data_IF_971580948641
#
_entry.id   IF_971580948641
#
_cell.length_a   1.000
_cell.length_b   1.000
_cell.length_c   1.000
_cell.angle_alpha   90.00
_cell.angle_beta   90.00
_cell.angle_gamma   90.00
#
_symmetry.space_group_name_H-M   'P 1'
#
loop_
_entity.id
_entity.type
_entity.pdbx_description
1 polymer ?
#
# COMPACT_ATOMS: atom_id res chain seq x y z
N UNK A 1 -16.99 -10.84 2.14
CA UNK A 1 -16.28 -9.97 1.42
C UNK A 1 -14.90 -10.62 1.85
N UNK A 2 -13.72 -10.65 0.35
CA UNK A 2 -12.77 -10.62 0.24
C UNK A 2 -12.40 -9.30 0.09
N UNK A 3 -10.82 -9.19 0.20
CA UNK A 3 -10.22 -7.62 0.27
C UNK A 3 -10.50 -7.39 -1.14
N UNK A 4 -10.30 -5.83 -1.64
CA UNK A 4 -9.81 -5.35 -2.64
C UNK A 4 -8.47 -6.00 -3.02
N UNK A 5 -7.77 -6.43 -4.36
CA UNK A 5 -6.91 -6.61 -5.17
C UNK A 5 -5.58 -5.94 -4.39
N UNK A 6 -4.35 -7.06 -4.14
CA UNK A 6 -3.14 -6.37 -3.43
C UNK A 6 -2.12 -6.47 -3.65
N UNK A 7 -1.22 -5.47 -3.97
CA UNK A 7 0.39 -5.97 -4.08
C UNK A 7 0.93 -6.41 -2.58
N UNK A 8 1.28 -7.30 -2.43
CA UNK A 8 1.75 -8.28 -1.02
C UNK A 8 3.57 -8.14 -1.56
N UNK A 9 4.21 -7.89 -0.27
CA UNK A 9 5.40 -8.00 -0.47
C UNK A 9 5.46 -9.18 -0.83
N UNK A 10 7.77 -9.24 -1.06
CA UNK A 10 8.08 -10.71 -0.65
C UNK A 10 7.88 -11.35 1.06
N UNK A 11 8.25 -12.25 1.19
CA UNK A 11 7.78 -12.98 2.19
C UNK A 11 6.27 -12.85 3.11
N UNK A 12 5.28 -12.31 1.96
CA UNK A 12 3.83 -12.25 2.88
C UNK A 12 3.57 -13.32 3.81
N UNK A 13 3.05 -12.94 5.20
CA UNK A 13 2.74 -14.14 5.68
C UNK A 13 1.92 -14.82 5.29
N UNK A 14 1.12 -14.55 5.00
CA UNK A 14 -0.27 -14.87 3.69
C UNK A 14 0.09 -16.36 3.42
N UNK A 15 1.93 -16.75 2.87
CA UNK A 15 2.53 -17.74 1.97
C UNK A 15 2.70 -18.70 3.37
N UNK A 16 3.04 -18.15 4.77
CA UNK A 16 4.13 -19.17 5.60
C UNK A 16 3.30 -20.01 6.69
N UNK A 17 3.67 -20.83 6.79
CA UNK A 17 3.20 -22.13 7.99
C UNK A 17 2.21 -22.91 7.34
N UNK A 18 2.04 -22.56 6.40
CA UNK A 18 1.16 -23.93 5.76
C UNK A 18 1.79 -24.78 4.60
N UNK A 19 0.95 -26.04 5.41
CA UNK A 19 1.54 -27.33 4.35
C UNK A 19 1.52 -26.88 2.88
N UNK A 20 0.62 -26.30 2.29
CA UNK A 20 0.59 -26.15 1.12
C UNK A 20 0.05 -24.78 0.31
N UNK A 21 0.62 -24.26 -0.39
CA UNK A 21 0.20 -23.28 -1.02
C UNK A 21 -0.43 -23.27 -2.21
N UNK A 22 -1.49 -24.85 -2.08
CA UNK A 22 -2.14 -24.22 -3.37
C UNK A 22 -3.19 -23.58 -3.63
N UNK A 23 -3.96 -23.32 -1.93
CA UNK A 23 -5.40 -22.27 -2.50
C UNK A 23 -5.42 -20.97 -2.46
N UNK A 24 -4.09 -20.62 -2.57
CA UNK A 24 -3.80 -19.32 -3.25
C UNK A 24 -3.02 -18.88 -4.44
N UNK A 25 -2.01 -19.99 -4.43
CA UNK A 25 -1.00 -20.13 -5.93
C UNK A 25 -0.98 -20.69 -6.60
N UNK A 26 -2.39 -22.25 -6.37
CA UNK A 26 -2.42 -23.57 -7.53
C UNK A 26 -1.23 -23.74 -8.41
N UNK A 27 -1.25 -23.65 -9.66
CA UNK A 27 -0.14 -24.23 -10.42
C UNK A 27 0.56 -23.25 -10.75
N UNK A 28 0.87 -21.83 -10.56
CA UNK A 28 1.69 -20.76 -10.51
C UNK A 28 2.69 -20.69 -8.84
N UNK A 29 2.50 -21.76 -8.21
CA UNK A 29 3.34 -21.51 -6.69
C UNK A 29 5.18 -21.50 -7.64
N UNK A 30 5.53 -22.36 -8.13
CA UNK A 30 7.33 -22.10 -8.74
C UNK A 30 7.00 -20.79 -9.54
N UNK A 31 6.14 -19.66 -10.24
CA UNK A 31 6.85 -18.74 -10.30
C UNK A 31 6.60 -17.95 -9.05
N UNK A 32 6.18 -18.09 -7.67
CA UNK A 32 5.99 -17.25 -6.66
C UNK A 32 6.91 -17.32 -5.55
N UNK A 33 7.12 -18.53 -5.59
CA UNK A 33 8.15 -19.82 -4.41
C UNK A 33 9.08 -20.21 -5.15
N UNK A 34 10.18 -19.90 -5.08
CA UNK A 34 11.56 -20.71 -6.01
C UNK A 34 12.77 -20.65 -4.89
N UNK A 35 13.29 -21.51 -4.76
CA UNK A 35 14.48 -21.85 -4.32
C UNK A 35 15.02 -20.95 -2.82
N UNK A 36 13.69 -21.36 -1.89
CA UNK A 36 13.25 -20.71 -0.83
C UNK A 36 12.87 -18.96 -0.58
N UNK A 37 12.77 -18.67 -1.96
CA UNK A 37 12.27 -17.22 -2.08
C UNK A 37 11.21 -17.23 -2.38
N UNK A 38 10.02 -16.17 -1.66
CA UNK A 38 8.91 -15.81 -1.64
C UNK A 38 9.00 -14.47 -2.42
N UNK A 39 8.65 -14.51 -3.88
CA UNK A 39 8.56 -13.24 -4.52
C UNK A 39 7.44 -12.24 -4.28
N UNK A 40 7.43 -11.20 -4.54
CA UNK A 40 6.32 -10.02 -4.24
C UNK A 40 5.49 -10.56 -4.97
N UNK A 41 4.03 -10.50 -5.33
CA UNK A 41 3.15 -11.27 -5.83
C UNK A 41 1.63 -10.24 -5.69
N UNK A 42 0.46 -10.41 -6.25
CA UNK A 42 -0.57 -9.85 -6.58
C UNK A 42 -1.75 -10.99 -6.02
N UNK A 43 -2.60 -10.29 -5.05
CA UNK A 43 -3.85 -10.72 -4.69
C UNK A 43 -4.66 -10.64 -5.23
N UNK A 44 -5.16 -11.32 -5.43
CA UNK A 44 -6.91 -10.99 -5.87
C UNK A 44 -8.33 -12.03 -5.91
N UNK A 45 -9.12 -11.60 -4.99
CA UNK A 45 -9.70 -12.55 -4.70
C UNK A 45 -9.18 -13.99 -4.05
N UNK A 46 -8.85 -13.63 -3.00
CA UNK A 46 -8.16 -14.54 -2.50
C UNK A 46 -6.76 -15.79 -3.41
N UNK A 47 -6.33 -14.82 -4.82
CA UNK A 47 -5.37 -16.01 -5.34
C UNK A 47 -4.68 -15.02 -5.86
N UNK A 48 -3.64 -16.18 -5.86
CA UNK A 48 -2.12 -15.51 -6.42
C UNK A 48 -2.46 -15.40 -7.90
N UNK A 49 -2.44 -13.86 -8.25
CA UNK A 49 -2.81 -13.67 -10.12
C UNK A 49 -1.35 -12.92 -10.70
N UNK A 50 -0.56 -12.41 -10.19
CA UNK A 50 0.67 -11.93 -10.72
C UNK A 50 1.89 -12.09 -10.06
N UNK A 51 2.73 -11.99 -10.74
CA UNK A 51 3.83 -11.18 -9.96
C UNK A 51 3.99 -9.72 -10.21
N UNK A 52 4.73 -8.65 -9.32
CA UNK A 52 5.08 -7.30 -9.40
C UNK A 52 6.13 -6.97 -8.68
N UNK A 53 6.79 -6.35 -9.29
CA UNK A 53 7.93 -5.58 -8.91
C UNK A 53 8.01 -3.67 -8.94
N UNK A 54 8.84 -2.77 -8.00
CA UNK A 54 9.13 -1.66 -8.08
C UNK A 54 9.82 -1.73 -9.50
N UNK A 55 9.97 -0.74 -10.25
CA UNK A 55 10.55 -0.06 -11.89
C UNK A 55 10.91 1.31 -11.89
N UNK A 56 12.15 1.75 -10.93
CA UNK A 56 12.03 3.43 -10.49
C UNK A 56 11.02 3.57 -9.56
N UNK A 57 10.61 4.52 -10.15
CA UNK A 57 9.16 5.12 -8.82
C UNK A 57 7.62 4.68 -9.70
N UNK A 58 7.67 3.36 -10.68
CA UNK A 58 6.47 2.65 -10.62
C UNK A 58 6.22 1.17 -9.91
N UNK A 59 4.99 1.09 -10.03
CA UNK A 59 4.80 -0.55 -9.90
C UNK A 59 4.89 -1.29 -11.94
N UNK A 60 5.39 -2.54 -11.37
CA UNK A 60 5.07 -2.87 -13.11
C UNK A 60 4.52 -4.54 -12.38
N UNK A 61 3.75 -5.03 -13.22
CA UNK A 61 2.42 -6.39 -13.05
C UNK A 61 3.04 -7.02 -13.82
N UNK A 62 3.49 -8.27 -13.47
CA UNK A 62 3.37 -9.29 -14.88
C UNK A 62 2.31 -10.55 -14.82
N UNK A 63 1.03 -10.13 -15.00
CA UNK A 63 -0.04 -11.63 -14.63
C UNK A 63 0.72 -12.84 -15.51
N UNK A 64 -0.50 -13.94 -14.46
CA UNK A 64 0.15 -15.10 -14.87
C UNK A 64 -1.40 -15.31 -15.78
N UNK A 65 -1.95 -14.55 -16.10
CA UNK A 65 -3.13 -14.53 -17.25
C UNK A 65 -3.78 -13.29 -16.90
N UNK A 66 -4.58 -13.25 -18.38
CA UNK A 66 -5.12 -11.64 -18.37
C UNK A 66 -6.12 -11.11 -16.96
N UNK A 67 -5.74 -9.97 -16.87
CA UNK A 67 -6.53 -9.33 -15.67
C UNK A 67 -7.80 -8.81 -16.22
N UNK A 68 -8.79 -9.01 -15.35
CA UNK A 68 -9.86 -7.82 -15.41
C UNK A 68 -10.02 -6.74 -15.44
N UNK A 69 -10.98 -5.46 -16.42
CA UNK A 69 -10.46 -4.24 -16.12
C UNK A 69 -10.42 -4.00 -14.59
N UNK A 70 -11.34 -4.32 -13.91
CA UNK A 70 -11.87 -3.83 -12.50
C UNK A 70 -10.48 -4.35 -11.41
N UNK A 71 -9.77 -5.15 -11.73
CA UNK A 71 -8.61 -5.80 -10.61
C UNK A 71 -7.42 -4.82 -11.27
N UNK A 72 -7.11 -4.53 -12.63
CA UNK A 72 -6.59 -3.86 -13.23
C UNK A 72 -6.30 -2.35 -12.51
N UNK A 73 -7.22 -1.70 -12.42
CA UNK A 73 -7.70 -0.42 -11.58
C UNK A 73 -7.80 -0.29 -10.44
N UNK A 74 -8.16 -1.53 -9.71
CA UNK A 74 -7.54 -1.72 -7.85
C UNK A 74 -6.49 -1.63 -7.96
N UNK A 75 -5.45 -2.04 -8.57
CA UNK A 75 -4.35 -2.50 -8.52
C UNK A 75 -3.61 -1.22 -9.09
N UNK A 76 -3.69 -0.37 -9.34
CA UNK A 76 -3.24 1.06 -9.91
C UNK A 76 -3.03 1.80 -8.97
N UNK A 77 -4.44 1.93 -8.27
CA UNK A 77 -4.98 2.46 -6.75
C UNK A 77 -3.58 2.08 -5.71
N UNK A 78 -3.69 0.32 -5.45
CA UNK A 78 -2.86 -0.06 -4.68
C UNK A 78 -1.02 0.49 -4.67
N UNK A 79 -0.99 0.15 -5.91
CA UNK A 79 0.44 0.56 -6.86
C UNK A 79 0.68 2.34 -6.38
N UNK A 80 -0.37 3.00 -6.40
CA UNK A 80 0.03 5.06 -5.86
C UNK A 80 0.31 4.54 -4.01
N UNK A 81 -0.44 4.14 -3.46
CA UNK A 81 -0.23 3.72 -1.99
C UNK A 81 1.19 2.99 -2.25
N UNK A 82 1.44 1.74 -2.87
CA UNK A 82 3.22 1.38 -2.24
C UNK A 82 3.98 2.74 -2.93
N UNK A 83 4.00 3.24 -3.55
CA UNK A 83 4.88 4.47 -4.23
C UNK A 83 4.84 5.33 -3.04
N UNK A 84 3.93 5.96 -2.42
CA UNK A 84 3.53 6.80 -1.41
C UNK A 84 4.30 6.34 -0.43
N UNK A 85 4.11 5.03 0.17
CA UNK A 85 4.52 4.50 1.38
C UNK A 85 6.42 4.43 1.28
N UNK A 86 6.14 3.98 0.40
CA UNK A 86 8.19 4.26 -0.16
C UNK A 86 8.49 5.68 -0.43
N UNK A 87 7.67 6.66 -0.37
CA UNK A 87 8.20 7.87 -0.99
C UNK A 87 9.43 7.84 -2.32
N UNK A 88 8.81 7.18 -3.29
CA UNK A 88 9.95 7.32 -4.21
C UNK A 88 8.56 7.96 -5.43
N UNK A 89 7.67 8.46 -5.39
CA UNK A 89 7.26 9.42 -6.09
C UNK A 89 7.31 10.92 -5.36
N UNK A 90 7.65 12.21 -5.85
CA UNK A 90 8.15 13.44 -5.18
C UNK A 90 6.93 13.62 -4.70
N UNK A 91 7.26 13.85 -3.13
CA UNK A 91 6.08 14.98 -2.08
C UNK A 91 7.11 16.04 -2.12
N UNK A 92 6.77 17.00 -2.76
CA UNK A 92 6.86 18.45 -2.80
C UNK A 92 6.15 18.80 -0.93
N UNK A 93 7.12 19.54 -0.35
CA UNK A 93 6.81 19.84 0.92
C UNK A 93 6.35 20.76 1.30
N UNK A 94 4.86 21.40 0.88
CA UNK A 94 4.07 22.53 0.46
C UNK A 94 2.82 22.00 1.92
N UNK A 95 3.25 20.55 2.50
CA UNK A 95 2.02 20.50 3.61
C UNK A 95 3.49 19.83 4.69
N UNK A 96 3.84 20.34 5.34
CA UNK A 96 4.50 20.38 6.74
C UNK A 96 4.68 21.69 7.09
N UNK A 97 3.08 22.19 7.87
CA UNK A 97 3.55 23.43 8.60
C UNK A 97 1.32 23.94 8.62
N UNK A 98 0.92 22.69 9.42
CA UNK A 98 -0.85 23.38 9.56
C UNK A 98 -1.06 22.24 10.24
N UNK A 99 -1.04 21.51 11.41
CA UNK A 99 -1.45 21.37 12.54
C UNK A 99 -1.05 20.77 14.02
N UNK A 100 -0.27 21.50 14.82
CA UNK A 100 0.37 21.50 16.08
C UNK A 100 0.47 22.55 16.67
N UNK A 101 -0.40 23.60 16.29
CA UNK A 101 -0.66 25.10 17.25
C UNK A 101 -1.74 25.53 16.82
N UNK A 102 -3.21 25.14 17.41
CA UNK A 102 -4.02 26.11 17.84
C UNK A 102 -5.32 25.18 18.38
N UNK A 103 -4.90 24.42 19.70
CA UNK A 103 -5.86 24.65 20.89
C UNK A 103 -5.06 24.51 22.27
N UNK A 104 -4.75 25.98 22.70
CA UNK A 104 -5.95 26.47 23.37
C UNK A 104 -5.12 28.00 23.99
N UNK A 105 -5.61 29.01 23.71
CA UNK A 105 -5.74 30.77 23.88
C UNK A 105 -7.23 31.25 23.41
N UNK A 106 -8.28 30.47 24.43
CA UNK A 106 -9.42 31.39 24.25
C UNK A 106 -9.23 32.67 25.22
N UNK A 107 -8.90 34.10 24.90
CA UNK A 107 -9.05 35.12 25.94
C UNK A 107 -9.82 36.06 26.32
N UNK A 108 -10.43 36.25 27.75
CA UNK A 108 -11.02 37.03 28.00
C UNK A 108 -10.66 38.77 28.37
N UNK A 109 -10.67 39.18 28.06
CA UNK A 109 -10.80 41.00 28.04
C UNK A 109 -10.11 41.93 28.92
N UNK A 110 -10.58 43.05 28.49
CA UNK A 110 -8.98 44.07 28.54
C UNK A 110 -9.33 45.16 29.56
N UNK A 111 -8.73 46.18 29.74
CA UNK A 111 -8.20 47.09 30.78
C UNK A 111 -8.99 47.49 31.75
N UNK A 112 -9.29 47.86 32.86
CA UNK A 112 -9.52 48.94 33.47
C UNK A 112 -8.92 50.20 33.79
N UNK A 113 -9.57 51.18 33.40
CA UNK A 113 -9.13 52.46 33.79
C UNK A 113 -9.20 53.21 35.19
N UNK A 114 -8.61 54.17 35.59
CA UNK A 114 -8.13 55.15 36.29
C UNK A 114 -7.90 55.62 37.60
N UNK A 115 -6.70 56.21 37.76
CA UNK A 115 -7.12 57.43 38.36
C UNK A 115 -6.70 57.34 39.98
N UNK A 116 -5.66 57.37 40.91
CA UNK A 116 -5.45 59.12 41.27
C UNK A 116 -3.66 59.02 41.35
#
# INVERSE_FOLDING_TARGET
>A
MLPAPRLLGAFDPVLHGWATREPILGPHEPRVVSGGLFRPFVLAAGRGVALWRLAGAAVEVTPFEPLAEEVTSALASDGEDVVRFLGIGRVTTDRVTRDVRRTTACGVRPPQTSSL
#
